data_IF_453889830857
#
_entry.id   IF_453889830857
#
_cell.length_a   1.000
_cell.length_b   1.000
_cell.length_c   1.000
_cell.angle_alpha   90.00
_cell.angle_beta   90.00
_cell.angle_gamma   90.00
#
_symmetry.space_group_name_H-M   'P 1'
#
loop_
_entity.id
_entity.type
_entity.pdbx_description
1 polymer ?
#
# COMPACT_ATOMS: atom_id res chain seq x y z
N UNK A 1 5.02 4.60 1.20
CA UNK A 1 3.78 4.61 1.09
C UNK A 1 3.16 3.39 0.66
N UNK A 2 2.53 2.26 1.56
CA UNK A 2 1.97 1.07 0.66
C UNK A 2 0.90 1.42 1.33
N UNK A 3 -0.23 0.35 0.60
CA UNK A 3 -1.81 0.49 0.28
C UNK A 3 -2.45 -0.81 0.37
N UNK A 4 -2.89 -1.68 1.53
CA UNK A 4 -4.09 -2.32 1.40
C UNK A 4 -5.71 -2.04 1.28
N UNK A 5 -6.41 -2.97 0.80
CA UNK A 5 -7.53 -2.73 0.50
C UNK A 5 -8.10 -3.91 1.43
N UNK A 6 -9.17 -3.12 1.76
CA UNK A 6 -9.47 -4.58 2.90
C UNK A 6 -11.06 -4.41 2.57
N UNK A 7 -11.54 -5.67 2.73
CA UNK A 7 -13.08 -5.80 2.62
C UNK A 7 -13.05 -7.27 3.83
N UNK A 8 -14.49 -6.56 4.30
CA UNK A 8 -14.63 -6.99 5.82
C UNK A 8 -14.98 -8.78 5.36
N UNK A 9 -14.61 -10.01 6.05
CA UNK A 9 -14.33 -11.14 6.17
C UNK A 9 -15.15 -11.42 7.60
N UNK A 10 -15.75 -12.46 7.54
CA UNK A 10 -16.18 -13.18 8.17
C UNK A 10 -17.46 -12.88 9.51
N UNK A 11 -17.88 -11.48 9.18
CA UNK A 11 -18.81 -11.63 9.54
C UNK A 11 -18.29 -9.94 10.83
N UNK A 12 -17.19 -9.72 10.93
CA UNK A 12 -16.47 -8.50 11.82
C UNK A 12 -16.51 -7.31 10.43
N UNK A 13 -16.67 -6.09 11.39
CA UNK A 13 -16.71 -5.06 10.58
C UNK A 13 -15.01 -5.36 10.49
N UNK A 14 -14.91 -4.10 9.06
CA UNK A 14 -13.98 -4.10 8.73
C UNK A 14 -12.73 -3.45 9.90
N UNK A 15 -13.11 -2.00 10.63
CA UNK A 15 -12.69 -0.98 11.69
C UNK A 15 -12.30 -1.90 12.76
N UNK A 16 -13.48 -2.56 13.15
CA UNK A 16 -13.20 -3.22 14.68
C UNK A 16 -11.40 -4.04 14.04
N UNK A 17 -11.24 -4.93 13.56
CA UNK A 17 -10.33 -6.05 12.82
C UNK A 17 -8.89 -4.82 12.35
N UNK A 18 -9.07 -3.47 11.83
CA UNK A 18 -7.93 -2.74 11.69
C UNK A 18 -7.83 -2.10 12.98
N UNK A 19 -8.50 -1.45 14.07
CA UNK A 19 -8.62 -0.98 14.75
C UNK A 19 -7.65 -2.23 16.01
N UNK A 20 -8.01 -3.64 16.22
CA UNK A 20 -7.31 -4.57 16.93
C UNK A 20 -5.99 -4.66 16.53
N UNK A 21 -6.44 -4.86 15.20
CA UNK A 21 -4.50 -5.07 14.59
C UNK A 21 -3.72 -4.12 15.34
N UNK A 22 -3.72 -2.68 14.55
CA UNK A 22 -2.75 -1.28 15.08
C UNK A 22 -2.46 -1.21 16.98
N UNK A 23 -4.06 -1.51 17.81
CA UNK A 23 -3.66 -1.77 18.96
C UNK A 23 -3.18 -2.73 19.87
N UNK A 24 -2.45 -3.81 18.67
CA UNK A 24 -1.78 -5.23 19.46
C UNK A 24 -0.89 -5.16 19.65
N UNK A 25 -0.09 -4.12 19.79
CA UNK A 25 1.07 -3.74 20.04
C UNK A 25 1.00 -3.45 21.58
N UNK A 26 2.24 -3.85 22.37
CA UNK A 26 2.11 -3.88 23.79
C UNK A 26 2.38 -1.71 24.10
N UNK A 27 1.72 -1.46 24.46
CA UNK A 27 1.57 -0.13 25.00
C UNK A 27 1.06 1.12 23.50
N UNK A 28 0.60 0.35 22.52
CA UNK A 28 0.15 1.14 21.62
C UNK A 28 -1.20 1.84 21.86
N UNK A 29 -0.71 3.11 21.36
CA UNK A 29 -2.17 4.19 21.36
C UNK A 29 -2.09 4.76 20.06
N UNK A 30 -3.84 5.92 20.10
CA UNK A 30 -4.01 6.71 19.15
C UNK A 30 -3.22 7.54 19.26
N UNK A 31 -1.97 8.23 18.23
CA UNK A 31 -0.93 8.93 17.87
C UNK A 31 -1.95 9.87 17.35
N UNK A 32 -2.59 9.60 16.15
CA UNK A 32 -3.02 10.76 15.04
C UNK A 32 -4.71 10.18 15.49
N UNK A 33 -5.28 11.29 15.77
CA UNK A 33 -7.03 11.90 14.86
C UNK A 33 -7.19 12.90 13.79
N UNK A 34 -8.01 12.57 13.18
CA UNK A 34 -8.63 13.43 12.30
C UNK A 34 -10.04 13.10 12.11
N UNK A 35 -10.88 14.59 12.19
CA UNK A 35 -12.02 14.42 12.46
C UNK A 35 -12.79 13.46 13.22
N UNK A 36 -12.04 13.07 14.21
CA UNK A 36 -12.79 12.30 15.41
C UNK A 36 -11.87 13.18 16.98
N UNK A 37 -12.81 12.87 17.83
CA UNK A 37 -13.29 13.52 18.95
C UNK A 37 -11.48 13.28 19.85
N UNK A 38 -11.31 14.36 20.24
CA UNK A 38 -9.71 13.53 20.91
C UNK A 38 -9.92 12.83 22.19
N UNK A 39 -11.13 13.10 23.15
CA UNK A 39 -11.80 12.46 23.94
C UNK A 39 -12.41 11.14 24.17
N UNK A 40 -12.55 10.38 22.22
CA UNK A 40 -13.19 9.58 22.37
C UNK A 40 -12.28 8.14 22.56
N UNK A 41 -12.35 7.25 23.22
CA UNK A 41 -11.79 5.96 23.44
C UNK A 41 -12.24 5.12 22.26
N UNK A 42 -11.64 3.88 22.39
CA UNK A 42 -11.63 3.06 21.09
C UNK A 42 -12.61 2.33 20.71
N UNK A 43 -14.19 2.61 21.86
CA UNK A 43 -14.76 1.93 21.19
C UNK A 43 -15.89 3.01 20.68
N UNK A 44 -15.57 4.01 21.25
CA UNK A 44 -16.70 5.62 20.84
C UNK A 44 -15.83 5.49 18.94
N UNK A 45 -14.59 5.55 18.61
CA UNK A 45 -13.89 5.94 17.71
C UNK A 45 -14.29 4.31 16.50
N UNK A 46 -14.52 3.03 17.33
CA UNK A 46 -15.12 1.97 16.12
C UNK A 46 -16.81 2.11 15.83
N UNK A 47 -17.48 2.88 16.99
CA UNK A 47 -18.91 3.89 16.78
C UNK A 47 -18.97 4.88 15.66
N UNK A 48 -17.76 5.75 16.10
CA UNK A 48 -17.84 6.70 14.83
C UNK A 48 -17.57 6.15 13.49
N UNK A 49 -16.94 5.31 13.41
CA UNK A 49 -16.47 4.85 11.99
C UNK A 49 -17.77 4.09 11.51
N UNK A 50 -18.33 2.87 12.60
CA UNK A 50 -19.45 2.62 12.06
C UNK A 50 -20.54 2.85 11.76
N UNK A 51 -20.95 4.55 12.12
CA UNK A 51 -21.84 5.01 11.67
C UNK A 51 -21.55 6.08 10.81
N UNK A 52 -20.21 6.44 10.62
CA UNK A 52 -19.87 6.93 9.01
C UNK A 52 -20.22 6.44 7.83
N UNK A 53 -19.72 5.14 8.22
CA UNK A 53 -20.18 3.99 7.23
C UNK A 53 -21.84 3.81 6.56
N UNK A 54 -22.45 3.63 7.91
CA UNK A 54 -24.09 3.65 7.62
C UNK A 54 -24.71 5.13 6.53
N UNK A 55 -24.13 5.83 6.20
CA UNK A 55 -24.50 6.93 5.16
C UNK A 55 -24.30 6.65 3.90
N UNK A 56 -23.48 5.61 3.50
CA UNK A 56 -23.45 4.85 2.00
C UNK A 56 -23.91 3.68 2.11
N UNK A 57 -24.78 2.94 1.35
CA UNK A 57 -25.43 1.54 1.09
C UNK A 57 -23.38 0.88 0.72
N UNK A 58 -23.48 -0.06 1.09
CA UNK A 58 -21.96 -0.59 0.87
C UNK A 58 -22.72 -1.33 -0.69
N UNK A 59 -21.33 -1.08 -1.26
CA UNK A 59 -21.15 -1.09 -2.64
C UNK A 59 -20.63 -2.53 -2.69
N UNK A 60 -21.16 -3.74 -3.76
CA UNK A 60 -20.54 -4.92 -4.12
C UNK A 60 -18.81 -4.76 -4.34
N UNK A 61 -17.90 -5.23 -3.95
CA UNK A 61 -16.58 -4.90 -4.03
C UNK A 61 -16.25 -3.08 -3.49
N UNK A 62 -17.10 -2.50 -2.91
CA UNK A 62 -16.54 -1.52 -2.46
C UNK A 62 -15.68 -1.37 -1.64
N UNK A 63 -14.98 -0.61 -1.47
CA UNK A 63 -13.99 -0.41 -0.70
C UNK A 63 -14.51 0.37 0.90
N UNK A 64 -14.86 -0.06 1.90
CA UNK A 64 -15.36 0.77 3.41
C UNK A 64 -14.29 1.04 3.88
N UNK A 65 -13.11 0.63 4.36
CA UNK A 65 -11.79 1.43 4.73
C UNK A 65 -10.55 1.56 3.80
N UNK A 66 -9.62 2.31 4.50
CA UNK A 66 -8.03 2.04 3.70
C UNK A 66 -7.77 2.46 4.70
N UNK A 67 -6.72 1.31 4.58
CA UNK A 67 -5.36 0.78 5.40
C UNK A 67 -4.45 1.77 4.83
N UNK A 68 -3.92 2.95 5.35
CA UNK A 68 -2.46 3.43 4.90
C UNK A 68 -1.13 3.70 5.53
N UNK A 69 0.05 3.51 4.97
CA UNK A 69 1.28 3.48 6.40
C UNK A 69 2.37 4.75 5.54
N UNK A 70 2.44 5.64 6.62
CA UNK A 70 3.66 6.03 6.90
C UNK A 70 4.62 5.90 6.43
N UNK A 71 5.63 5.65 6.62
CA UNK A 71 7.09 5.47 6.99
C UNK A 71 8.14 6.16 7.34
N UNK A 72 8.92 6.87 8.03
CA UNK A 72 10.07 7.67 8.13
C UNK A 72 11.49 6.59 8.18
N UNK A 73 12.64 6.31 7.62
CA UNK A 73 13.39 5.17 7.53
C UNK A 73 14.34 5.64 9.11
N UNK A 74 15.27 4.63 9.87
CA UNK A 74 16.05 5.16 10.59
C UNK A 74 16.99 6.06 10.29
N UNK A 75 17.01 6.68 11.63
CA UNK A 75 17.61 7.76 11.34
C UNK A 75 18.72 8.25 12.92
N UNK A 76 19.80 8.77 13.09
CA UNK A 76 20.34 9.37 14.21
C UNK A 76 19.74 10.22 15.05
N UNK A 77 18.36 10.54 14.73
CA UNK A 77 17.70 11.65 15.25
C UNK A 77 16.81 10.91 16.54
N UNK A 78 16.64 11.40 17.71
CA UNK A 78 15.99 11.05 18.67
C UNK A 78 14.53 10.73 18.24
N UNK A 79 14.61 9.33 18.45
CA UNK A 79 12.99 8.73 18.61
C UNK A 79 11.40 9.52 18.49
N UNK A 80 11.91 10.55 19.98
CA UNK A 80 10.42 11.10 20.20
C UNK A 80 10.13 12.26 19.18
N UNK A 81 11.50 12.72 18.52
CA UNK A 81 11.43 14.24 17.72
C UNK A 81 10.87 13.12 16.04
N UNK A 82 11.13 11.86 16.29
CA UNK A 82 10.59 11.13 14.78
C UNK A 82 9.39 10.99 14.48
N UNK A 83 8.69 10.24 15.81
CA UNK A 83 7.21 10.31 16.59
C UNK A 83 6.43 11.57 16.06
N UNK A 84 7.25 12.93 16.56
CA UNK A 84 6.67 13.72 16.51
C UNK A 84 6.47 14.44 14.98
N UNK A 85 7.43 13.97 14.12
CA UNK A 85 7.41 14.30 12.99
C UNK A 85 6.69 13.35 12.22
N UNK A 86 6.69 12.35 12.44
CA UNK A 86 5.84 11.05 11.64
C UNK A 86 4.41 11.49 12.17
N UNK A 87 3.29 12.26 13.09
CA UNK A 87 2.64 12.49 13.39
C UNK A 87 1.63 13.49 12.55
N UNK A 88 2.84 14.62 12.65
CA UNK A 88 2.46 16.19 12.07
C UNK A 88 2.29 15.32 10.49
N UNK A 89 3.20 15.15 9.69
CA UNK A 89 3.26 14.24 8.56
C UNK A 89 1.92 13.82 8.16
N UNK A 90 1.56 12.47 9.04
CA UNK A 90 0.30 11.57 9.33
C UNK A 90 -1.00 12.83 8.94
N UNK A 91 -0.41 14.25 9.98
CA UNK A 91 -1.40 15.17 9.58
C UNK A 91 -1.79 15.95 8.08
N UNK A 92 -0.73 15.94 7.84
CA UNK A 92 -0.63 17.02 6.85
C UNK A 92 -1.31 16.06 5.40
N UNK A 93 -1.06 14.74 5.55
CA UNK A 93 -1.34 13.67 4.54
C UNK A 93 -2.28 13.84 4.70
N UNK A 94 -3.09 13.45 5.52
CA UNK A 94 -4.70 13.30 5.71
C UNK A 94 -5.50 14.68 5.36
N UNK A 95 -5.15 15.76 5.56
CA UNK A 95 -5.63 17.33 4.88
C UNK A 95 -5.46 17.45 3.66
N UNK A 96 -4.60 16.67 3.03
CA UNK A 96 -4.19 17.26 1.88
C UNK A 96 -5.03 15.63 0.91
N UNK A 97 -4.97 14.29 1.58
CA UNK A 97 -5.36 13.13 0.75
C UNK A 97 -6.99 13.18 1.11
N UNK A 98 -7.68 13.38 1.82
CA UNK A 98 -8.92 13.28 2.23
C UNK A 98 -9.51 14.13 3.84
N UNK A 99 -9.80 15.18 3.55
CA UNK A 99 -9.57 16.46 4.65
C UNK A 99 -11.54 16.15 4.92
N UNK A 100 -12.12 15.98 4.57
CA UNK A 100 -13.77 15.20 4.91
C UNK A 100 -14.00 14.27 5.39
N UNK A 101 -12.88 13.01 5.67
CA UNK A 101 -13.31 11.68 6.24
C UNK A 101 -12.26 11.91 7.91
N UNK A 102 -13.25 10.79 8.19
CA UNK A 102 -12.72 10.43 9.52
C UNK A 102 -11.47 9.40 9.14
N UNK A 103 -10.23 9.79 10.41
CA UNK A 103 -9.04 8.53 10.47
C UNK A 103 -8.99 8.76 11.83
N UNK A 104 -8.18 7.44 12.27
CA UNK A 104 -7.27 7.31 13.09
C UNK A 104 -5.76 6.71 12.73
N UNK A 105 -4.84 6.91 13.64
CA UNK A 105 -3.58 6.44 13.48
C UNK A 105 -2.96 5.54 14.63
N UNK A 106 -1.82 5.29 14.27
CA UNK A 106 -1.27 4.48 15.38
C UNK A 106 0.36 4.37 15.41
N UNK A 107 1.02 4.46 15.65
CA UNK A 107 3.05 4.47 15.55
C UNK A 107 3.23 3.21 16.25
N UNK A 108 3.49 1.98 15.03
CA UNK A 108 4.04 0.93 15.32
C UNK A 108 5.90 1.32 15.67
N UNK A 109 6.44 0.95 16.72
CA UNK A 109 7.59 0.97 16.28
C UNK A 109 8.64 -0.46 16.20
N UNK A 110 8.79 -0.79 14.97
CA UNK A 110 9.32 -1.93 14.20
C UNK A 110 11.06 -1.17 15.00
N UNK A 111 11.96 -2.34 14.75
CA UNK A 111 13.42 -2.35 15.20
C UNK A 111 13.82 -0.96 14.38
N UNK A 112 13.81 -1.44 12.91
CA UNK A 112 14.41 -0.56 12.04
C UNK A 112 13.65 0.66 11.53
N UNK A 113 12.74 1.02 11.77
CA UNK A 113 11.55 1.90 11.16
C UNK A 113 10.47 2.43 11.95
N UNK A 114 9.88 3.60 11.92
CA UNK A 114 8.53 4.06 12.15
C UNK A 114 7.81 3.91 11.53
N UNK A 115 6.46 3.44 11.83
CA UNK A 115 5.40 3.17 10.79
C UNK A 115 3.93 3.84 11.77
N UNK A 116 3.70 4.68 11.01
CA UNK A 116 2.37 5.22 11.42
C UNK A 116 1.02 4.46 10.28
N UNK A 117 0.58 3.75 11.31
CA UNK A 117 -0.53 3.01 10.55
C UNK A 117 -1.81 3.88 10.29
N UNK A 118 -2.61 4.49 9.27
CA UNK A 118 -3.60 4.94 8.98
C UNK A 118 -4.83 3.91 8.62
N UNK A 119 -6.15 4.21 9.81
CA UNK A 119 -7.09 3.49 9.11
C UNK A 119 -8.11 5.08 8.73
N UNK A 120 -8.43 4.53 7.43
CA UNK A 120 -8.98 5.54 6.67
C UNK A 120 -10.53 5.32 6.75
N UNK A 121 -11.33 5.66 6.68
CA UNK A 121 -12.68 5.55 6.17
C UNK A 121 -12.91 5.99 5.08
N UNK A 122 -13.41 5.38 3.98
CA UNK A 122 -13.45 5.77 2.64
C UNK A 122 -14.93 6.45 2.52
N UNK A 123 -16.03 6.77 3.63
CA UNK A 123 -17.01 7.96 3.80
C UNK A 123 -16.74 9.32 4.03
N UNK A 124 -16.95 10.05 3.12
CA UNK A 124 -16.78 11.79 3.59
C UNK A 124 -17.96 12.05 4.76
N UNK A 125 -17.38 12.82 5.76
CA UNK A 125 -18.09 13.02 7.02
C UNK A 125 -19.50 14.02 6.21
N UNK A 126 -20.76 13.45 7.10
CA UNK A 126 -22.18 14.49 6.64
C UNK A 126 -22.18 14.46 5.01
N UNK A 127 -21.42 13.60 4.13
CA UNK A 127 -21.96 13.18 2.85
C UNK A 127 -22.29 12.06 2.51
N UNK A 128 -22.93 11.91 1.51
CA UNK A 128 -23.18 10.54 0.60
C UNK A 128 -22.03 10.50 -0.51
N UNK A 129 -21.16 10.68 -0.13
CA UNK A 129 -19.72 10.57 -1.14
C UNK A 129 -18.67 9.85 -0.67
N UNK A 130 -18.03 9.11 -1.66
CA UNK A 130 -16.84 8.54 -0.73
C UNK A 130 -15.63 9.30 -1.49
N UNK A 131 -14.54 9.03 -0.96
CA UNK A 131 -13.29 9.44 -1.61
C UNK A 131 -12.89 8.71 -2.26
N UNK A 132 -12.92 9.30 -3.41
CA UNK A 132 -12.01 8.02 -4.64
C UNK A 132 -10.55 8.04 -4.61
N UNK A 133 -9.81 6.90 -4.49
CA UNK A 133 -8.75 6.91 -5.04
C UNK A 133 -7.87 7.01 -6.40
N UNK A 134 -8.05 8.39 -6.26
CA UNK A 134 -7.13 8.76 -7.41
C UNK A 134 -6.35 8.31 -8.54
N UNK A 135 -6.62 8.48 -9.54
CA UNK A 135 -5.29 8.12 -10.67
C UNK A 135 -4.33 7.94 -9.74
N UNK A 136 -3.15 7.19 -10.63
CA UNK A 136 -1.65 7.35 -10.11
C UNK A 136 -1.07 8.48 -9.90
N UNK A 137 -1.94 9.33 -10.96
CA UNK A 137 -0.81 11.00 -11.21
C UNK A 137 -1.26 11.94 -9.84
N UNK A 138 -2.86 11.82 -9.44
CA UNK A 138 -3.39 12.45 -8.37
C UNK A 138 -2.99 12.04 -7.03
N UNK A 139 -2.40 10.53 -7.05
CA UNK A 139 -2.11 10.26 -5.87
C UNK A 139 -0.70 10.75 -5.47
N UNK A 140 0.27 10.68 -6.82
CA UNK A 140 1.47 11.10 -6.95
C UNK A 140 1.69 12.88 -6.67
N UNK A 141 0.67 13.83 -6.53
CA UNK A 141 0.47 15.28 -6.20
C UNK A 141 0.32 15.15 -4.96
N UNK A 142 -0.79 14.79 -4.40
CA UNK A 142 -0.81 14.56 -2.94
C UNK A 142 0.74 14.18 -2.23
N UNK A 143 1.50 13.07 -2.68
CA UNK A 143 2.71 12.92 -2.13
C UNK A 143 3.70 13.93 -2.00
N UNK A 144 3.73 14.93 -3.25
CA UNK A 144 4.45 15.93 -3.65
C UNK A 144 4.08 16.80 -2.84
N UNK A 145 3.07 17.14 -2.57
CA UNK A 145 2.41 18.22 -1.43
C UNK A 145 2.81 18.26 -0.27
N UNK A 146 2.38 16.59 0.26
CA UNK A 146 3.15 16.43 1.63
C UNK A 146 4.65 16.22 1.55
N UNK A 147 5.24 15.79 1.00
CA UNK A 147 7.24 16.30 1.01
C UNK A 147 7.23 17.33 1.24
N UNK A 148 6.94 18.29 0.11
CA UNK A 148 7.16 19.61 0.46
C UNK A 148 7.04 20.39 2.05
N UNK A 149 5.71 19.80 2.20
CA UNK A 149 5.14 20.94 3.43
C UNK A 149 6.39 20.28 4.52
N UNK A 150 6.55 18.86 4.61
CA UNK A 150 6.77 18.21 5.55
C UNK A 150 8.25 18.22 5.72
N UNK A 151 9.18 18.80 4.14
CA UNK A 151 10.26 19.44 4.44
C UNK A 151 10.40 20.87 4.69
N UNK A 152 9.81 21.54 4.72
CA UNK A 152 9.71 22.87 5.32
C UNK A 152 9.47 22.77 6.49
N UNK A 153 8.93 21.82 7.50
CA UNK A 153 8.91 21.89 9.00
C UNK A 153 9.65 21.16 9.51
N UNK A 154 10.09 19.77 8.35
CA UNK A 154 11.50 19.05 9.66
C UNK A 154 12.61 19.14 8.15
N UNK A 155 13.31 20.14 7.83
CA UNK A 155 14.67 20.61 6.84
C UNK A 155 15.56 19.39 7.41
N UNK A 156 15.87 19.02 8.66
CA UNK A 156 16.74 18.43 9.15
C UNK A 156 16.64 16.46 8.91
N UNK A 157 15.30 16.26 8.58
CA UNK A 157 14.79 15.12 8.06
C UNK A 157 15.48 14.68 6.73
N UNK A 158 15.89 15.69 6.17
CA UNK A 158 16.58 15.65 4.65
C UNK A 158 15.44 14.80 3.61
N UNK A 159 14.14 14.60 3.81
CA UNK A 159 13.07 13.92 3.01
C UNK A 159 12.84 13.84 1.57
N UNK A 160 13.92 14.85 0.98
CA UNK A 160 13.79 14.71 -0.68
C UNK A 160 14.18 13.51 -1.43
N UNK A 161 14.93 12.78 -0.97
CA UNK A 161 15.73 11.37 -1.64
C UNK A 161 14.78 10.76 -1.62
N UNK A 162 13.41 10.67 -0.67
CA UNK A 162 12.76 9.41 -0.51
C UNK A 162 11.09 8.25 -1.60
N UNK A 163 11.21 9.96 -2.35
CA UNK A 163 10.07 9.88 -3.15
C UNK A 163 10.64 10.77 -4.58
N UNK A 164 11.38 10.06 -5.55
CA UNK A 164 11.95 10.68 -6.63
C UNK A 164 10.67 10.32 -7.53
N UNK A 165 9.96 10.32 -8.35
CA UNK A 165 9.41 10.03 -9.64
C UNK A 165 10.20 9.08 -10.64
N UNK A 166 11.66 9.40 -10.60
CA UNK A 166 12.20 8.88 -11.44
C UNK A 166 12.54 6.95 -10.95
N UNK A 167 12.83 7.37 -9.51
CA UNK A 167 13.16 5.75 -8.99
C UNK A 167 11.43 4.56 -8.77
N UNK A 168 10.51 5.13 -9.44
CA UNK A 168 9.40 4.41 -9.63
C UNK A 168 9.67 4.00 -11.20
N UNK A 169 10.42 4.89 -11.86
CA UNK A 169 10.72 3.93 -13.48
C UNK A 169 12.29 3.36 -14.21
N UNK A 170 12.58 3.96 -12.97
CA UNK A 170 14.20 2.72 -13.16
C UNK A 170 14.88 1.92 -12.80
N UNK A 171 13.53 0.87 -12.04
CA UNK A 171 13.59 -0.91 -11.60
C UNK A 171 12.51 -0.34 -12.46
N UNK A 172 11.95 -0.69 -14.01
CA UNK A 172 11.41 -2.32 -14.81
C UNK A 172 12.05 -3.26 -13.49
N UNK A 173 11.37 -3.79 -13.27
CA UNK A 173 12.02 -5.08 -12.40
C UNK A 173 11.35 -6.19 -13.51
N UNK A 174 12.27 -6.66 -14.42
CA UNK A 174 12.78 -8.11 -15.18
C UNK A 174 11.87 -9.00 -14.14
N UNK A 175 11.28 -8.66 -13.38
CA UNK A 175 10.71 -9.78 -11.83
C UNK A 175 8.98 -10.18 -12.50
N UNK A 176 9.12 -11.04 -13.55
CA UNK A 176 8.15 -11.89 -13.16
C UNK A 176 7.08 -11.81 -12.18
N UNK A 177 6.13 -11.61 -12.20
CA UNK A 177 4.71 -10.75 -11.45
C UNK A 177 4.57 -12.14 -10.64
N UNK A 178 5.08 -12.60 -9.42
CA UNK A 178 4.93 -13.75 -8.62
C UNK A 178 3.61 -13.45 -8.15
N UNK A 179 3.17 -14.34 -7.77
CA UNK A 179 1.47 -15.07 -7.11
C UNK A 179 1.94 -14.65 -5.47
N UNK A 180 0.67 -14.45 -5.04
CA UNK A 180 0.77 -14.08 -3.62
C UNK A 180 1.41 -15.13 -3.14
N UNK A 181 1.43 -16.31 -3.30
CA UNK A 181 1.81 -17.57 -3.04
C UNK A 181 2.92 -18.06 -3.04
N UNK A 182 3.48 -17.15 -4.13
CA UNK A 182 4.85 -17.35 -4.12
C UNK A 182 5.74 -16.29 -3.83
N UNK A 183 5.02 -14.77 -3.80
CA UNK A 183 5.67 -14.01 -2.64
C UNK A 183 5.36 -14.84 -1.12
N UNK A 184 4.51 -14.98 -0.92
CA UNK A 184 4.80 -15.82 0.85
C UNK A 184 6.16 -16.84 0.93
N UNK A 185 6.32 -17.59 0.14
CA UNK A 185 7.02 -18.50 -0.11
C UNK A 185 7.98 -18.47 -0.05
N UNK A 186 8.31 -17.05 -0.30
CA UNK A 186 9.70 -16.32 -0.55
C UNK A 186 10.46 -15.53 0.54
N UNK A 187 9.12 -14.96 0.97
CA UNK A 187 9.59 -14.77 2.76
C UNK A 187 9.67 -15.16 3.80
N UNK A 188 8.87 -16.24 3.63
CA UNK A 188 8.60 -17.22 5.25
C UNK A 188 9.27 -18.58 4.37
N UNK A 189 9.49 -18.68 3.49
CA UNK A 189 10.41 -20.39 3.27
C UNK A 189 11.63 -20.24 3.07
N UNK A 190 12.17 -20.00 4.71
CA UNK A 190 13.24 -20.40 4.96
C UNK A 190 13.81 -22.11 5.13
N UNK A 191 15.11 -22.21 3.85
CA UNK A 191 15.83 -23.54 4.20
C UNK A 191 14.89 -24.65 3.43
N UNK A 192 14.17 -24.11 1.82
CA UNK A 192 14.49 -25.17 0.98
C UNK A 192 14.81 -24.91 -0.47
N UNK A 193 16.20 -25.67 -0.81
CA UNK A 193 16.69 -25.08 -1.74
C UNK A 193 15.67 -24.54 -2.91
N UNK A 194 15.57 -23.81 -3.32
CA UNK A 194 14.59 -23.04 -4.32
C UNK A 194 14.53 -23.79 -5.83
N UNK A 195 13.49 -24.70 -5.93
CA UNK A 195 13.32 -24.81 -7.03
C UNK A 195 12.71 -23.68 -7.44
N UNK A 196 13.35 -23.33 -8.90
CA UNK A 196 13.13 -22.02 -10.07
C UNK A 196 11.39 -22.53 -10.20
N UNK A 197 10.26 -21.63 -9.73
CA UNK A 197 8.83 -22.13 -10.21
C UNK A 197 9.63 -22.46 -12.31
N UNK A 198 7.69 -23.32 -12.31
CA UNK A 198 8.22 -23.38 -13.91
C UNK A 198 7.78 -22.29 -14.85
N UNK A 199 7.11 -21.18 -14.09
CA UNK A 199 6.86 -19.77 -14.54
C UNK A 199 8.73 -19.17 -15.01
N UNK A 200 9.26 -18.89 -14.18
CA UNK A 200 10.50 -18.16 -14.17
C UNK A 200 11.35 -18.92 -15.42
N UNK A 201 11.49 -20.31 -14.80
CA UNK A 201 12.40 -21.33 -16.02
C UNK A 201 11.47 -21.09 -17.49
N UNK A 202 10.36 -21.21 -17.36
CA UNK A 202 9.63 -20.52 -18.98
C UNK A 202 9.67 -19.38 -19.61
N UNK A 203 9.73 -18.30 -18.67
CA UNK A 203 9.72 -17.09 -19.02
C UNK A 203 11.25 -16.34 -19.40
N UNK A 204 12.32 -17.07 -18.53
CA UNK A 204 14.06 -17.29 -18.84
C UNK A 204 14.17 -17.89 -20.22
N UNK A 205 13.31 -19.18 -20.63
CA UNK A 205 13.40 -19.39 -21.76
C UNK A 205 12.68 -18.74 -22.91
N UNK A 206 11.78 -18.22 -22.43
CA UNK A 206 10.67 -17.39 -23.98
C UNK A 206 11.91 -16.33 -23.90
N UNK A 207 12.33 -15.77 -22.86
CA UNK A 207 13.13 -14.63 -23.34
C UNK A 207 14.45 -15.15 -24.02
N UNK A 208 15.35 -15.82 -23.85
CA UNK A 208 16.65 -16.77 -24.28
C UNK A 208 15.80 -16.38 -25.99
N UNK A 209 14.58 -17.18 -26.41
CA UNK A 209 14.13 -17.74 -27.94
C UNK A 209 13.82 -16.16 -28.54
N UNK A 210 13.10 -15.44 -27.28
CA UNK A 210 12.97 -14.00 -28.22
C UNK A 210 14.54 -12.92 -28.58
N UNK A 211 15.36 -13.37 -28.02
CA UNK A 211 16.93 -12.57 -28.29
C UNK A 211 17.02 -13.17 -29.30
N UNK A 212 16.93 -14.30 -29.83
CA UNK A 212 17.84 -15.47 -30.86
C UNK A 212 16.38 -14.89 -31.96
N UNK A 213 15.32 -15.14 -31.71
CA UNK A 213 14.51 -15.01 -33.28
C UNK A 213 13.91 -13.59 -33.56
N UNK A 214 14.47 -13.21 -34.58
CA UNK A 214 13.34 -11.70 -34.65
C UNK A 214 12.13 -11.68 -35.45
N UNK A 215 12.16 -12.74 -36.45
CA UNK A 215 10.95 -13.46 -37.26
C UNK A 215 10.08 -14.46 -36.41
N UNK A 216 8.97 -14.17 -36.85
CA UNK A 216 7.78 -14.56 -35.81
C UNK A 216 7.50 -16.20 -36.18
N UNK A 217 8.02 -16.58 -37.78
CA UNK A 217 7.41 -17.80 -37.56
C UNK A 217 8.87 -18.83 -37.15
N UNK A 218 10.14 -18.40 -37.33
CA UNK A 218 10.69 -18.35 -36.68
C UNK A 218 10.99 -18.79 -35.11
N UNK A 219 10.36 -18.05 -34.17
CA UNK A 219 10.02 -18.27 -33.24
C UNK A 219 8.83 -18.96 -32.51
N UNK A 220 8.48 -19.07 -33.14
CA UNK A 220 6.91 -20.25 -32.89
C UNK A 220 7.15 -21.27 -33.11
N UNK A 221 8.54 -21.90 -34.59
CA UNK A 221 8.55 -23.09 -34.91
C UNK A 221 10.45 -23.30 -33.68
N UNK A 222 10.61 -22.74 -33.08
CA UNK A 222 12.03 -22.21 -31.97
C UNK A 222 10.84 -22.78 -30.48
N UNK A 223 9.89 -22.39 -29.77
CA UNK A 223 9.07 -22.51 -28.57
C UNK A 223 8.41 -23.32 -28.69
N UNK A 224 7.92 -23.74 -29.98
CA UNK A 224 6.98 -25.51 -29.72
C UNK A 224 8.46 -27.03 -29.91
N UNK A 225 9.38 -26.72 -30.50
CA UNK A 225 10.54 -27.35 -30.12
C UNK A 225 10.63 -27.67 -28.39
N UNK A 226 10.05 -26.46 -27.62
CA UNK A 226 9.94 -26.74 -26.52
C UNK A 226 8.82 -26.85 -25.77
N UNK A 227 7.88 -27.45 -26.59
CA UNK A 227 6.69 -27.86 -25.89
C UNK A 227 5.57 -26.63 -25.92
N UNK A 228 6.32 -25.69 -25.92
CA UNK A 228 5.49 -24.21 -26.15
C UNK A 228 4.41 -24.08 -27.03
N UNK A 229 3.43 -23.53 -26.79
CA UNK A 229 2.80 -23.24 -28.36
C UNK A 229 2.11 -21.77 -27.15
N UNK A 230 2.15 -20.52 -28.65
CA UNK A 230 1.37 -19.23 -28.59
C UNK A 230 -0.11 -19.53 -28.93
N UNK A 231 -1.03 -18.89 -28.27
CA UNK A 231 -2.28 -18.91 -29.09
C UNK A 231 -2.66 -17.46 -28.84
N UNK A 232 -3.53 -17.07 -29.79
CA UNK A 232 -4.25 -15.24 -29.89
C UNK A 232 -5.53 -15.36 -28.98
N UNK A 233 -5.94 -14.59 -28.18
CA UNK A 233 -7.26 -13.88 -27.32
C UNK A 233 -7.11 -12.43 -27.81
N UNK A 234 -8.09 -12.57 -28.70
CA UNK A 234 -8.41 -11.17 -28.68
C UNK A 234 -7.44 -10.38 -29.73
N UNK A 235 -6.87 -9.09 -29.02
CA UNK A 235 -5.52 -8.81 -29.32
C UNK A 235 -4.35 -9.20 -28.49
N UNK A 236 -4.53 -10.12 -27.81
CA UNK A 236 -3.33 -10.41 -26.84
C UNK A 236 -3.18 -11.69 -27.37
N UNK A 237 -1.47 -11.90 -27.32
CA UNK A 237 -0.91 -13.58 -27.47
C UNK A 237 -0.19 -13.61 -26.10
N UNK A 238 -0.49 -15.30 -26.11
CA UNK A 238 -0.11 -15.69 -25.18
C UNK A 238 0.86 -16.70 -24.78
#
# INVERSE_FOLDING_TARGET
MGRKKTTARNGQSVFASLLNYFLNEKDAEIDLRHNVPYDYQREEILEAFLDNARYLHARKNGNTAYHEILSLPATDFDREKLKAALRDIGRIYLEERAPENIAVGVIHNDKEHLHLHILLSSNKMMERSRVHFAKKADFLAVQAQVMSKAQSLYPELNLENLYTPDRVHSKKRESVRLTQGQQHERIHGKDRPKKASRKVELSSLVHGLLAQHRDKAALEAAMKQHGISMYQRGNTIG
#
